data_IF_774652252394
#
_entry.id   IF_774652252394
#
_cell.length_a   1.000
_cell.length_b   1.000
_cell.length_c   1.000
_cell.angle_alpha   90.00
_cell.angle_beta   90.00
_cell.angle_gamma   90.00
#
_symmetry.space_group_name_H-M   'P 1'
#
loop_
_entity.id
_entity.type
_entity.pdbx_description
1 polymer ?
#
# COMPACT_ATOMS: atom_id res chain seq x y z
N UNK A 1 28.08 15.34 -33.94
CA UNK A 1 27.36 15.49 -33.19
C UNK A 1 25.64 15.59 -33.30
N UNK A 2 25.39 16.07 -33.90
CA UNK A 2 23.57 15.50 -33.84
C UNK A 2 23.10 13.99 -33.78
N UNK A 3 24.21 13.27 -33.82
CA UNK A 3 23.74 11.28 -34.16
C UNK A 3 23.90 11.06 -32.47
N UNK A 4 24.89 12.00 -31.94
CA UNK A 4 25.06 11.26 -30.19
C UNK A 4 24.10 11.89 -29.71
N UNK A 5 23.74 13.16 -30.04
CA UNK A 5 22.45 13.98 -29.55
C UNK A 5 21.32 13.08 -29.48
N UNK A 6 21.04 12.80 -30.68
CA UNK A 6 20.24 11.77 -31.01
C UNK A 6 19.91 10.85 -29.88
N UNK A 7 21.00 10.09 -30.18
CA UNK A 7 20.71 8.98 -29.45
C UNK A 7 20.68 9.06 -27.78
N UNK A 8 21.02 10.03 -27.19
CA UNK A 8 20.76 10.47 -26.13
C UNK A 8 19.55 10.76 -25.05
N UNK A 9 18.90 11.37 -26.20
CA UNK A 9 17.47 11.21 -26.26
C UNK A 9 16.61 10.09 -26.56
N UNK A 10 16.88 9.24 -27.29
CA UNK A 10 15.83 8.45 -27.54
C UNK A 10 16.42 7.39 -26.16
N UNK A 11 17.74 7.29 -25.77
CA UNK A 11 18.18 6.25 -24.57
C UNK A 11 17.11 7.06 -23.20
N UNK A 12 17.04 8.38 -22.73
CA UNK A 12 16.23 9.04 -21.72
C UNK A 12 14.83 8.60 -22.23
N UNK A 13 14.08 8.71 -23.85
CA UNK A 13 12.86 8.70 -23.51
C UNK A 13 12.81 6.67 -23.61
N UNK A 14 13.68 5.75 -23.68
CA UNK A 14 13.33 4.80 -23.38
C UNK A 14 12.96 4.19 -21.87
N UNK A 15 13.84 4.72 -21.18
CA UNK A 15 14.36 4.74 -20.23
C UNK A 15 12.73 5.12 -19.18
N UNK A 16 12.52 6.60 -19.58
CA UNK A 16 11.15 6.70 -18.98
C UNK A 16 9.93 6.64 -19.50
N UNK A 17 9.95 5.74 -20.44
CA UNK A 17 8.83 4.77 -20.63
C UNK A 17 8.64 3.42 -20.17
N UNK A 18 9.96 2.97 -19.58
CA UNK A 18 10.06 2.04 -18.77
C UNK A 18 10.26 2.31 -16.67
N UNK A 19 10.06 3.48 -16.56
CA UNK A 19 9.67 4.09 -15.55
C UNK A 19 8.56 3.85 -15.13
N UNK A 20 7.01 3.99 -16.11
CA UNK A 20 5.88 4.20 -16.07
C UNK A 20 5.33 2.91 -15.22
N UNK A 21 5.42 2.55 -13.88
CA UNK A 21 4.48 1.75 -13.47
C UNK A 21 3.23 1.55 -12.83
N UNK A 22 2.98 1.46 -14.15
CA UNK A 22 1.10 0.91 -14.59
C UNK A 22 1.19 -0.21 -13.90
N UNK A 23 0.12 -0.10 -13.24
CA UNK A 23 -0.50 -1.23 -12.80
C UNK A 23 -1.44 -2.16 -13.91
N UNK A 24 -0.81 -3.29 -14.70
CA UNK A 24 -1.06 -3.89 -15.69
C UNK A 24 -2.84 -5.00 -14.76
N UNK A 25 -2.66 -5.31 -13.50
CA UNK A 25 -3.90 -5.44 -13.23
C UNK A 25 -4.44 -5.20 -11.96
N UNK A 26 -5.67 -4.63 -11.46
CA UNK A 26 -5.94 -4.18 -10.94
C UNK A 26 -7.41 -4.60 -10.21
N UNK A 27 -6.98 -5.43 -8.71
CA UNK A 27 -8.43 -6.31 -8.51
C UNK A 27 -8.80 -5.95 -7.14
N UNK A 28 -10.42 -5.47 -7.22
CA UNK A 28 -10.53 -5.94 -5.85
C UNK A 28 -11.75 -6.85 -5.26
N UNK A 29 -11.77 -7.33 -4.05
CA UNK A 29 -12.53 -8.50 -3.24
C UNK A 29 -12.76 -8.22 -1.89
N UNK A 30 -14.02 -8.30 -1.72
CA UNK A 30 -14.33 -8.66 -0.31
C UNK A 30 -13.66 -10.12 0.25
N UNK A 31 -13.05 -9.81 1.16
CA UNK A 31 -12.17 -11.04 2.06
C UNK A 31 -13.18 -11.43 3.01
N UNK A 32 -13.70 -12.40 3.32
CA UNK A 32 -14.45 -13.17 4.52
C UNK A 32 -13.79 -13.86 5.61
N UNK A 33 -13.64 -13.29 6.34
CA UNK A 33 -12.99 -14.56 7.78
C UNK A 33 -13.85 -14.52 8.64
N UNK A 34 -13.82 -15.55 9.62
CA UNK A 34 -14.78 -15.88 10.97
C UNK A 34 -14.29 -15.19 11.98
N UNK A 35 -14.95 -14.39 12.99
CA UNK A 35 -14.64 -13.76 14.15
C UNK A 35 -15.31 -14.75 15.05
N UNK A 36 -13.74 -14.26 16.13
CA UNK A 36 -13.82 -14.99 17.39
C UNK A 36 -15.34 -14.93 18.11
N UNK A 37 -15.95 -13.50 18.07
CA UNK A 37 -17.03 -13.29 18.85
C UNK A 37 -18.27 -13.94 17.96
N UNK A 38 -17.99 -14.89 16.51
CA UNK A 38 -19.42 -15.00 15.89
C UNK A 38 -19.45 -14.22 14.66
N UNK A 39 -19.87 -14.42 14.09
CA UNK A 39 -20.10 -13.83 12.67
C UNK A 39 -18.99 -13.70 11.57
N UNK A 40 -19.28 -13.23 10.24
CA UNK A 40 -17.85 -12.69 9.28
C UNK A 40 -17.59 -11.32 9.82
N UNK A 41 -15.91 -11.27 9.52
CA UNK A 41 -15.66 -9.81 9.29
C UNK A 41 -15.32 -10.07 7.76
N UNK A 42 -15.94 -9.04 7.48
CA UNK A 42 -15.37 -8.90 5.87
C UNK A 42 -14.50 -7.32 6.03
N UNK A 43 -13.32 -7.98 4.78
CA UNK A 43 -12.39 -6.48 4.56
C UNK A 43 -12.47 -6.56 2.99
N UNK A 44 -12.49 -5.11 2.80
CA UNK A 44 -12.06 -5.09 1.29
C UNK A 44 -11.08 -5.15 1.32
N UNK A 45 -10.34 -5.71 0.19
CA UNK A 45 -8.95 -5.77 -0.39
C UNK A 45 -8.49 -5.18 -2.02
N UNK A 46 -7.61 -4.38 -1.87
CA UNK A 46 -7.34 -4.55 -3.05
C UNK A 46 -5.92 -5.09 -3.76
N UNK A 47 -5.82 -6.19 -5.05
CA UNK A 47 -4.26 -6.43 -5.33
C UNK A 47 -3.98 -5.33 -6.86
N UNK A 48 -3.05 -4.35 -6.39
CA UNK A 48 -2.37 -3.91 -7.29
C UNK A 48 -1.25 -5.01 -7.73
N UNK A 49 -0.89 -5.23 -9.50
CA UNK A 49 -0.29 -6.27 -9.75
C UNK A 49 0.06 -5.83 -11.01
N UNK A 50 1.99 -5.60 -11.46
CA UNK A 50 2.31 -5.67 -12.72
C UNK A 50 3.25 -6.68 -12.95
N UNK A 51 3.51 -6.62 -14.61
CA UNK A 51 5.20 -7.72 -14.79
C UNK A 51 6.38 -7.46 -13.25
N UNK A 52 6.69 -6.28 -12.76
CA UNK A 52 7.30 -6.74 -11.63
C UNK A 52 7.24 -6.71 -10.15
N UNK A 53 6.02 -5.89 -9.80
CA UNK A 53 5.86 -6.36 -8.20
C UNK A 53 4.20 -6.14 -8.36
N UNK A 54 3.70 -6.90 -7.29
CA UNK A 54 2.24 -6.86 -6.20
C UNK A 54 2.04 -6.62 -5.49
N UNK A 55 1.26 -5.38 -5.05
CA UNK A 55 0.71 -5.37 -3.81
C UNK A 55 -0.62 -5.26 -3.05
N UNK A 56 -0.57 -6.06 -2.19
CA UNK A 56 -2.15 -6.71 -1.72
C UNK A 56 -2.29 -5.94 -0.35
N UNK A 57 -3.30 -4.93 -0.49
CA UNK A 57 -3.76 -4.08 0.63
C UNK A 57 -5.10 -3.55 1.11
N UNK A 58 -5.54 -3.08 2.20
CA UNK A 58 -6.84 -2.88 2.68
C UNK A 58 -6.09 -1.36 3.05
N UNK A 59 -7.37 -0.72 3.29
CA UNK A 59 -7.61 0.52 3.50
C UNK A 59 -7.11 0.77 5.16
N UNK A 60 -6.63 0.29 5.66
CA UNK A 60 -6.56 0.23 7.27
C UNK A 60 -4.98 -0.37 6.98
N UNK A 61 -4.55 -0.91 6.45
CA UNK A 61 -3.39 -1.38 6.11
C UNK A 61 -2.62 -0.14 5.30
N UNK A 62 -3.10 0.56 4.66
CA UNK A 62 -2.43 1.32 3.98
C UNK A 62 -2.36 2.95 4.41
N UNK A 63 -3.59 3.13 5.93
CA UNK A 63 -3.27 3.83 6.47
C UNK A 63 -2.20 3.66 7.82
N UNK A 64 -2.27 2.37 8.00
CA UNK A 64 -0.98 2.41 9.20
C UNK A 64 0.21 2.47 8.30
N UNK A 65 0.37 2.38 7.71
CA UNK A 65 1.99 2.28 6.06
C UNK A 65 1.90 3.88 6.42
N UNK A 66 0.88 4.71 6.11
CA UNK A 66 1.06 6.17 6.06
C UNK A 66 1.70 6.94 7.04
N UNK A 67 0.99 6.20 8.49
CA UNK A 67 1.22 6.64 9.60
C UNK A 67 2.87 6.18 10.11
N UNK A 68 3.13 4.95 10.05
CA UNK A 68 4.56 4.85 10.18
C UNK A 68 5.64 5.32 8.92
N UNK A 69 5.53 6.18 7.88
CA UNK A 69 6.23 6.69 7.25
C UNK A 69 6.74 8.07 8.08
N UNK A 70 6.14 8.73 8.80
CA UNK A 70 6.82 9.70 9.87
C UNK A 70 7.38 9.52 10.99
N UNK A 71 7.61 10.04 11.46
CA UNK A 71 7.91 9.70 13.31
C UNK A 71 6.99 10.53 14.13
N UNK A 72 6.42 11.67 13.71
CA UNK A 72 4.80 12.21 14.01
C UNK A 72 3.49 11.17 14.11
N UNK A 73 3.78 10.60 12.81
CA UNK A 73 2.81 9.52 12.65
C UNK A 73 3.03 8.15 13.56
N UNK A 74 4.20 7.66 13.49
CA UNK A 74 4.62 6.25 14.63
C UNK A 74 4.12 6.93 15.63
N UNK A 75 4.29 8.16 16.32
CA UNK A 75 4.06 8.51 17.69
C UNK A 75 2.58 8.42 17.95
N UNK A 76 1.82 8.74 16.95
CA UNK A 76 0.17 8.61 17.15
C UNK A 76 -0.42 7.67 16.78
N UNK A 77 0.35 6.48 16.13
CA UNK A 77 -0.14 4.97 16.04
C UNK A 77 0.04 4.47 17.38
N UNK A 78 1.25 4.99 17.91
CA UNK A 78 1.99 4.48 19.53
C UNK A 78 0.61 4.77 20.36
N UNK A 79 0.08 6.00 20.38
CA UNK A 79 -0.74 6.53 21.21
C UNK A 79 -2.67 5.65 21.13
N UNK A 80 -2.51 5.65 20.01
CA UNK A 80 -3.90 4.91 19.70
C UNK A 80 -3.49 3.50 19.93
N UNK A 81 -2.60 2.71 20.07
CA UNK A 81 -2.38 1.62 20.24
C UNK A 81 -2.27 1.48 22.38
N UNK A 82 -1.69 2.04 22.75
CA UNK A 82 -1.96 2.46 24.16
C UNK A 82 -3.39 2.26 24.59
N UNK A 83 -4.01 3.18 24.16
CA UNK A 83 -5.05 3.53 24.28
C UNK A 83 -6.24 2.46 24.23
N UNK A 84 -6.26 1.89 22.96
CA UNK A 84 -7.05 0.46 22.48
C UNK A 84 -6.87 -0.57 24.03
N UNK A 85 -5.25 -0.74 24.13
CA UNK A 85 -5.11 -1.47 25.29
C UNK A 85 -5.51 -1.45 26.60
N UNK A 86 -5.66 0.14 27.15
CA UNK A 86 -6.21 0.51 28.35
C UNK A 86 -7.71 -0.21 28.50
N UNK A 87 -8.48 0.04 27.08
CA UNK A 87 -9.62 0.82 26.90
C UNK A 87 -9.99 -1.29 27.57
N UNK A 88 -9.35 -2.05 27.49
CA UNK A 88 -9.60 -3.59 26.78
C UNK A 88 -8.99 -4.19 28.20
N UNK A 89 -9.03 -3.51 29.30
CA UNK A 89 -8.47 -3.87 30.55
C UNK A 89 -9.51 -3.99 31.19
N UNK A 90 -9.87 -5.07 32.36
CA UNK A 90 -11.31 -5.19 33.51
C UNK A 90 -11.07 -4.08 34.30
N UNK A 91 -11.90 -3.24 34.23
CA UNK A 91 -12.35 -2.40 35.10
C UNK A 91 -12.17 -3.25 36.57
#
# INVERSE_FOLDING_TARGET
MKQILTSIIVCFVAIAAMAQNKADIIVSYDFKAPRVSGGERINKMTLIANSTESKYFNDLSLWTDSLESTPEGKAKLDEIIRANVWNSLPR
#
